data_IF_321975954881
#
_entry.id   IF_321975954881
#
_cell.length_a   1.000
_cell.length_b   1.000
_cell.length_c   1.000
_cell.angle_alpha   90.00
_cell.angle_beta   90.00
_cell.angle_gamma   90.00
#
_symmetry.space_group_name_H-M   'P 1'
#
loop_
_entity.id
_entity.type
_entity.pdbx_description
1 polymer ?
#
# COMPACT_ATOMS: atom_id res chain seq x y z
N UNK A 1 4.98 1.34 -10.38
CA UNK A 1 6.15 2.21 -12.03
C UNK A 1 5.70 0.46 -13.13
N UNK A 2 5.78 1.34 -14.43
CA UNK A 2 5.75 -0.10 -15.69
C UNK A 2 7.12 0.30 -16.61
N UNK A 3 8.07 1.46 -16.40
CA UNK A 3 9.13 1.22 -17.12
C UNK A 3 9.58 -0.24 -16.70
N UNK A 4 11.14 -0.19 -17.90
CA UNK A 4 12.01 -1.65 -17.68
C UNK A 4 12.31 -1.96 -16.37
N UNK A 5 12.96 -0.67 -15.50
CA UNK A 5 14.08 -0.67 -14.45
C UNK A 5 13.21 -0.97 -13.38
N UNK A 6 11.89 -0.42 -13.15
CA UNK A 6 11.28 -0.66 -12.21
C UNK A 6 10.27 -1.95 -12.04
N UNK A 7 9.97 -2.29 -13.32
CA UNK A 7 9.39 -3.97 -13.22
C UNK A 7 10.69 -4.54 -12.99
N UNK A 8 12.08 -4.40 -12.90
CA UNK A 8 12.76 -5.49 -12.45
C UNK A 8 13.07 -5.31 -10.96
N UNK A 9 12.78 -4.10 -10.44
CA UNK A 9 12.77 -4.54 -9.13
C UNK A 9 11.44 -4.49 -8.46
N UNK A 10 10.42 -5.15 -9.18
CA UNK A 10 9.11 -4.89 -8.60
C UNK A 10 8.58 -6.17 -8.38
N UNK A 11 8.43 -7.04 -7.15
CA UNK A 11 8.12 -8.55 -6.65
C UNK A 11 6.85 -8.49 -7.77
N UNK A 12 6.23 -7.61 -8.11
CA UNK A 12 4.85 -7.71 -8.50
C UNK A 12 4.50 -8.12 -9.77
N UNK A 13 5.39 -7.40 -10.53
CA UNK A 13 5.60 -7.41 -12.15
C UNK A 13 4.16 -7.18 -12.85
N UNK A 14 4.55 -7.44 -13.97
CA UNK A 14 3.51 -7.68 -14.95
C UNK A 14 2.25 -8.87 -14.90
N UNK A 15 2.82 -9.56 -14.11
CA UNK A 15 1.88 -10.99 -13.61
C UNK A 15 1.97 -11.26 -11.80
N UNK A 16 1.12 -10.07 -11.52
CA UNK A 16 0.98 -9.80 -9.77
C UNK A 16 0.21 -11.38 -9.62
N UNK A 17 -0.13 -12.26 -10.34
CA UNK A 17 -0.90 -13.56 -9.67
C UNK A 17 -0.35 -14.32 -9.94
N UNK A 18 1.06 -14.41 -10.24
CA UNK A 18 2.53 -15.60 -10.43
C UNK A 18 2.62 -15.87 -9.18
N UNK A 19 2.83 -17.51 -8.57
CA UNK A 19 2.89 -17.62 -7.85
C UNK A 19 4.19 -17.17 -6.80
N UNK A 20 4.78 -17.42 -7.37
CA UNK A 20 6.49 -16.93 -7.00
C UNK A 20 7.21 -15.56 -8.35
N UNK A 21 6.88 -14.32 -7.93
CA UNK A 21 7.99 -12.98 -8.38
C UNK A 21 8.89 -12.96 -7.56
N UNK A 22 10.03 -13.78 -6.86
CA UNK A 22 11.41 -13.49 -6.59
C UNK A 22 12.01 -13.53 -7.29
N UNK A 23 12.21 -14.44 -8.47
CA UNK A 23 13.01 -15.69 -9.38
C UNK A 23 12.74 -14.07 -10.97
N UNK A 24 11.96 -12.98 -10.93
CA UNK A 24 11.68 -12.14 -11.71
C UNK A 24 12.23 -10.58 -11.50
N UNK A 25 12.59 -10.40 -10.30
CA UNK A 25 13.43 -9.20 -10.13
C UNK A 25 14.98 -9.67 -10.60
N UNK A 26 15.27 -8.53 -10.64
CA UNK A 26 16.86 -8.13 -11.06
C UNK A 26 17.74 -8.90 -10.07
N UNK A 27 19.33 -9.11 -10.52
CA UNK A 27 19.87 -10.02 -9.28
C UNK A 27 20.48 -9.11 -8.06
N UNK A 28 20.60 -7.68 -8.64
CA UNK A 28 20.74 -6.74 -7.84
C UNK A 28 19.52 -6.72 -6.89
N UNK A 29 18.54 -7.06 -6.88
CA UNK A 29 17.32 -6.61 -5.86
C UNK A 29 16.92 -8.34 -5.06
N UNK A 30 16.85 -7.76 -3.71
CA UNK A 30 16.05 -8.49 -2.61
C UNK A 30 14.63 -8.27 -2.14
N UNK A 31 13.79 -9.39 -1.93
CA UNK A 31 12.60 -9.14 -1.78
C UNK A 31 12.40 -9.35 -0.02
N UNK A 32 11.61 -8.38 0.59
CA UNK A 32 11.40 -9.09 2.03
C UNK A 32 9.93 -9.97 2.14
N UNK A 33 9.85 -10.15 3.47
CA UNK A 33 8.81 -10.99 3.90
C UNK A 33 7.43 -9.88 4.17
N UNK A 34 6.64 -10.23 3.67
CA UNK A 34 5.64 -8.92 3.59
C UNK A 34 5.01 -8.85 5.10
N UNK A 35 4.89 -8.09 5.81
CA UNK A 35 4.29 -8.17 7.48
C UNK A 35 2.58 -8.80 7.74
N UNK A 36 2.50 -9.56 6.57
CA UNK A 36 1.45 -10.29 7.01
C UNK A 36 0.82 -11.08 8.37
N UNK A 37 -0.20 -10.41 9.00
CA UNK A 37 -0.24 -11.03 10.18
C UNK A 37 -1.42 -12.24 10.33
N UNK A 38 -2.18 -11.87 9.16
CA UNK A 38 -3.46 -13.48 9.24
C UNK A 38 -2.78 -14.70 8.29
N UNK A 39 -1.70 -14.67 7.41
CA UNK A 39 -1.66 -15.80 7.44
C UNK A 39 -0.19 -16.03 6.86
N UNK A 40 1.07 -15.30 7.30
CA UNK A 40 2.38 -14.80 7.32
C UNK A 40 2.22 -16.02 8.30
N UNK A 41 3.99 -15.75 7.95
CA UNK A 41 4.81 -16.89 9.40
C UNK A 41 4.53 -16.74 10.71
N UNK A 42 4.37 -15.35 11.04
CA UNK A 42 4.67 -14.92 11.89
C UNK A 42 2.59 -14.19 11.92
N UNK A 43 1.94 -14.34 13.19
CA UNK A 43 0.71 -13.99 13.41
C UNK A 43 0.17 -13.03 14.39
N UNK A 44 -1.12 -12.72 14.09
CA UNK A 44 -1.39 -11.56 15.31
C UNK A 44 -1.78 -12.34 16.31
N UNK A 45 -1.44 -11.84 17.26
CA UNK A 45 -0.96 -12.52 18.85
C UNK A 45 -0.32 -12.79 19.39
N UNK A 46 0.94 -13.26 18.27
CA UNK A 46 2.54 -13.08 18.86
C UNK A 46 3.19 -12.33 19.07
N UNK A 47 3.93 -12.31 20.19
CA UNK A 47 5.09 -11.47 20.53
C UNK A 47 6.28 -11.26 20.09
N UNK A 48 6.59 -9.91 19.88
CA UNK A 48 7.65 -9.58 19.14
C UNK A 48 7.85 -9.60 17.42
N UNK A 49 6.44 -9.55 17.17
CA UNK A 49 6.29 -9.57 15.21
C UNK A 49 7.20 -8.37 15.07
N UNK A 50 6.91 -7.49 15.03
CA UNK A 50 7.73 -6.19 14.50
C UNK A 50 9.37 -6.66 14.19
N UNK A 51 9.95 -7.25 15.16
CA UNK A 51 11.42 -7.68 14.79
C UNK A 51 11.23 -9.16 14.44
N UNK A 52 10.42 -9.85 13.95
CA UNK A 52 10.64 -11.20 13.48
C UNK A 52 10.56 -10.78 12.37
N UNK A 53 9.52 -10.20 11.49
CA UNK A 53 9.29 -9.49 10.44
C UNK A 53 10.61 -8.85 9.91
N UNK A 54 11.19 -7.80 10.71
CA UNK A 54 12.51 -7.18 10.40
C UNK A 54 13.52 -7.69 10.42
N UNK A 55 13.78 -8.88 11.00
CA UNK A 55 15.05 -10.21 11.04
C UNK A 55 15.11 -10.28 9.34
N UNK A 56 14.08 -10.55 8.47
CA UNK A 56 14.58 -10.81 7.43
C UNK A 56 15.12 -9.66 6.34
N UNK A 57 15.21 -8.24 6.66
CA UNK A 57 16.05 -7.76 6.51
C UNK A 57 17.57 -7.77 6.44
N UNK A 58 17.99 -8.22 7.52
CA UNK A 58 19.24 -8.97 7.31
C UNK A 58 19.77 -9.97 6.50
N UNK A 59 18.70 -10.54 6.09
CA UNK A 59 19.17 -11.85 5.12
C UNK A 59 19.07 -11.40 4.11
N UNK A 60 18.17 -10.34 3.63
CA UNK A 60 18.32 -9.57 2.50
C UNK A 60 19.46 -9.07 1.75
N UNK A 61 20.13 -7.87 3.21
CA UNK A 61 21.78 -7.49 3.21
C UNK A 61 22.73 -8.42 3.53
N UNK A 62 22.51 -9.48 3.53
CA UNK A 62 23.98 -10.45 3.48
C UNK A 62 23.81 -11.21 2.37
N UNK A 63 22.61 -11.71 1.63
CA UNK A 63 22.38 -11.69 0.59
C UNK A 63 23.26 -10.48 -0.91
N UNK A 64 22.84 -9.56 -0.47
CA UNK A 64 23.10 -8.51 -1.52
C UNK A 64 25.03 -8.17 -1.61
N UNK A 65 24.92 -8.53 -0.02
CA UNK A 65 26.71 -8.35 0.14
C UNK A 65 27.66 -9.02 -0.54
N UNK A 66 26.89 -10.72 0.08
CA UNK A 66 28.00 -11.82 -0.63
C UNK A 66 27.54 -11.94 -2.14
N UNK A 67 26.98 -11.60 -2.81
CA UNK A 67 26.66 -11.34 -4.45
C UNK A 67 27.08 -9.48 -4.69
N UNK A 68 28.03 -9.28 -3.84
CA UNK A 68 28.75 -8.22 -4.47
C UNK A 68 28.23 -6.78 -4.75
N UNK A 69 26.84 -6.71 -4.35
CA UNK A 69 26.20 -5.52 -4.78
C UNK A 69 26.41 -4.05 -3.53
N UNK A 70 26.11 -4.80 -2.31
CA UNK A 70 25.63 -3.92 -1.36
C UNK A 70 24.50 -3.59 -1.42
N UNK A 71 24.08 -3.08 0.15
CA UNK A 71 22.90 -2.23 0.16
C UNK A 71 22.59 -1.27 -0.29
N UNK A 72 21.72 -0.53 -1.43
CA UNK A 72 21.90 0.87 -1.59
C UNK A 72 20.42 1.44 -1.29
N UNK A 73 19.67 0.41 -1.14
CA UNK A 73 18.22 1.70 -0.69
C UNK A 73 17.47 0.01 -0.53
N UNK A 74 16.49 0.63 0.41
CA UNK A 74 14.81 -0.09 0.78
C UNK A 74 14.25 0.76 -0.44
N UNK A 75 13.32 0.65 -1.14
CA UNK A 75 11.76 1.03 -1.73
C UNK A 75 10.53 0.50 -0.61
N UNK A 76 10.10 0.46 -0.64
CA UNK A 76 8.74 0.33 0.30
C UNK A 76 7.10 1.08 -0.34
N UNK A 77 6.17 0.38 -0.91
CA UNK A 77 5.06 1.13 -0.25
C UNK A 77 4.60 1.17 0.99
N UNK A 78 4.14 2.77 1.24
CA UNK A 78 3.97 2.31 2.98
C UNK A 78 2.66 2.06 3.10
N UNK A 79 1.49 1.92 2.39
CA UNK A 79 0.04 1.17 2.64
C UNK A 79 0.45 -0.53 2.36
N UNK A 80 1.40 -1.37 1.61
CA UNK A 80 1.65 -2.45 1.63
C UNK A 80 0.48 -3.08 0.66
N UNK A 81 -0.09 -2.17 -0.12
CA UNK A 81 -1.54 -2.48 -0.40
C UNK A 81 -1.55 -3.62 -1.42
N UNK A 82 -0.57 -3.73 -2.31
CA UNK A 82 -0.30 -4.65 -3.35
C UNK A 82 -0.16 -6.38 -2.60
N UNK A 83 0.10 -5.98 -0.95
CA UNK A 83 0.31 -7.45 -0.56
C UNK A 83 -0.96 -7.89 0.18
N UNK A 84 -2.19 -6.94 -0.28
CA UNK A 84 -3.47 -7.05 0.34
C UNK A 84 -3.53 -6.22 1.72
N UNK A 85 -3.06 -5.25 1.76
CA UNK A 85 -3.62 -4.33 2.69
C UNK A 85 -2.55 -4.71 4.22
N UNK A 86 -2.03 -5.64 4.74
CA UNK A 86 -1.46 -6.04 5.99
C UNK A 86 -1.79 -5.44 7.28
N UNK A 87 -2.56 -5.89 8.70
CA UNK A 87 -1.88 -4.64 9.45
C UNK A 87 -0.57 -4.74 9.67
N UNK A 88 0.07 -4.07 9.51
CA UNK A 88 1.83 -3.84 10.01
C UNK A 88 2.06 -3.68 11.13
N UNK A 89 3.05 -4.21 11.68
CA UNK A 89 2.98 -4.58 13.18
C UNK A 89 4.16 -3.34 13.46
N UNK A 90 3.35 -2.82 14.89
CA UNK A 90 3.89 -1.24 15.30
C UNK A 90 5.25 -1.33 15.46
N UNK A 91 5.82 -0.55 14.11
CA UNK A 91 7.58 -0.05 14.88
C UNK A 91 8.30 -0.79 13.88
N UNK A 92 7.71 -2.29 12.30
CA UNK A 92 8.42 -2.97 12.18
C UNK A 92 9.23 -1.92 11.23
N UNK A 93 8.89 -0.94 10.12
CA UNK A 93 8.99 -0.76 9.18
C UNK A 93 10.30 0.68 9.56
N UNK A 94 10.34 0.98 11.08
CA UNK A 94 11.05 1.71 11.79
C UNK A 94 12.80 0.92 11.91
N UNK A 95 12.28 -0.53 12.38
CA UNK A 95 13.39 -1.45 12.91
C UNK A 95 14.20 -1.34 11.22
N UNK A 96 12.99 -2.29 10.07
CA UNK A 96 13.97 -2.59 9.05
C UNK A 96 14.18 -1.31 8.38
N UNK A 97 14.14 -0.12 8.45
CA UNK A 97 14.57 1.56 7.71
C UNK A 97 16.22 1.91 8.67
N UNK A 98 16.51 1.11 9.92
CA UNK A 98 17.36 1.34 11.09
C UNK A 98 18.46 0.05 10.56
N UNK A 99 18.05 -0.86 9.97
CA UNK A 99 19.30 -1.96 9.55
C UNK A 99 19.57 -1.93 8.52
N UNK A 100 18.48 -1.08 7.39
CA UNK A 100 19.09 -0.85 5.71
C UNK A 100 20.12 0.45 6.14
N UNK A 101 19.95 1.57 6.43
CA UNK A 101 21.17 2.73 7.43
C UNK A 101 21.96 2.05 7.67
N UNK A 102 21.94 1.21 8.87
CA UNK A 102 23.46 0.51 9.42
C UNK A 102 24.18 -0.31 8.30
N UNK A 103 23.44 -0.59 7.16
CA UNK A 103 24.44 -0.89 6.08
C UNK A 103 24.48 -0.11 4.97
N UNK A 104 24.44 1.10 5.21
CA UNK A 104 24.99 2.58 4.14
C UNK A 104 23.60 3.00 3.20
N UNK A 105 22.53 1.80 3.66
CA UNK A 105 21.41 2.63 2.39
C UNK A 105 20.28 3.84 2.51
N UNK A 106 19.76 4.05 1.64
CA UNK A 106 18.72 4.62 1.81
C UNK A 106 17.28 4.13 1.66
N UNK A 107 16.13 5.41 2.40
CA UNK A 107 14.96 4.81 2.09
C UNK A 107 13.81 5.37 1.45
N UNK A 108 13.56 4.54 0.72
CA UNK A 108 12.45 5.26 -0.53
C UNK A 108 10.86 5.14 -0.26
N UNK A 109 10.21 6.23 0.26
CA UNK A 109 9.45 5.96 0.24
C UNK A 109 8.15 5.85 -0.63
N UNK A 110 7.26 5.10 -1.18
CA UNK A 110 6.48 5.02 -2.38
C UNK A 110 5.11 5.66 -1.64
N UNK A 111 4.78 6.70 -1.90
CA UNK A 111 3.30 7.59 -1.34
C UNK A 111 2.27 7.63 -2.36
N UNK A 112 2.33 6.71 -3.34
CA UNK A 112 1.64 6.86 -4.72
C UNK A 112 0.38 6.11 -4.11
N UNK A 113 0.38 4.98 -2.92
CA UNK A 113 -1.24 4.78 -2.75
C UNK A 113 -1.32 5.49 -1.12
N UNK A 114 -0.78 5.40 -0.39
CA UNK A 114 -0.98 6.20 0.58
C UNK A 114 -0.78 7.12 1.02
N UNK A 115 -0.16 8.24 0.66
CA UNK A 115 0.01 9.75 0.49
C UNK A 115 -1.67 10.21 0.55
N UNK A 116 -0.95 11.78 0.91
CA UNK A 116 -3.07 12.60 0.39
C UNK A 116 -3.60 12.54 1.41
N UNK A 117 -3.17 12.07 2.50
CA UNK A 117 -4.27 12.47 3.75
C UNK A 117 -4.95 10.97 4.04
N UNK A 118 -4.80 9.77 3.33
CA UNK A 118 -5.26 8.77 3.45
C UNK A 118 -5.41 7.71 4.68
N UNK A 119 -4.24 7.93 5.39
CA UNK A 119 -4.15 7.46 6.77
C UNK A 119 -4.76 7.68 7.65
N UNK A 120 -5.49 9.58 7.37
CA UNK A 120 -6.72 9.63 8.04
C UNK A 120 -6.10 10.69 9.04
N UNK A 121 -4.68 10.34 9.61
CA UNK A 121 -4.02 10.57 10.84
C UNK A 121 -2.54 11.44 10.71
N UNK A 122 -2.36 11.02 9.34
CA UNK A 122 -0.58 12.01 8.46
C UNK A 122 -0.83 11.93 7.57
N UNK A 123 -0.90 13.01 6.80
CA UNK A 123 -0.40 13.28 5.37
C UNK A 123 0.33 12.59 4.45
N UNK A 124 1.44 11.62 5.27
CA UNK A 124 2.02 10.54 4.36
C UNK A 124 1.63 9.59 5.36
N UNK A 125 2.42 8.29 4.38
CA UNK A 125 2.34 6.79 5.40
C UNK A 125 3.21 6.69 6.05
N UNK A 126 4.72 6.71 5.62
CA UNK A 126 5.93 7.09 6.36
C UNK A 126 5.54 7.74 7.82
N UNK A 127 5.20 8.47 7.90
CA UNK A 127 4.57 9.20 8.98
C UNK A 127 3.72 8.44 9.94
N UNK A 128 3.10 7.99 9.38
CA UNK A 128 2.19 7.12 10.47
C UNK A 128 2.86 5.35 10.68
N UNK A 129 3.78 5.51 10.06
CA UNK A 129 4.89 4.18 10.37
C UNK A 129 5.97 4.69 11.19
N UNK A 130 6.08 6.22 11.59
CA UNK A 130 7.54 6.55 12.31
C UNK A 130 8.84 6.64 11.45
N UNK A 131 8.76 6.65 10.15
CA UNK A 131 10.03 6.30 9.34
C UNK A 131 9.99 8.08 8.63
N UNK A 132 11.15 8.82 8.38
CA UNK A 132 11.72 9.70 8.05
C UNK A 132 12.20 8.85 6.84
N UNK A 133 12.05 8.78 5.30
CA UNK A 133 12.59 8.46 3.86
C UNK A 133 13.94 9.43 3.63
N UNK A 134 14.32 9.51 2.90
CA UNK A 134 15.31 9.93 2.12
C UNK A 134 15.11 10.51 1.01
N UNK A 135 14.08 9.40 0.04
CA UNK A 135 13.20 10.16 -1.21
C UNK A 135 12.10 9.23 -0.94
N UNK A 136 10.79 10.51 -1.65
CA UNK A 136 9.38 10.39 -1.49
C UNK A 136 8.73 10.02 -2.97
N UNK A 137 8.41 9.32 -3.25
CA UNK A 137 7.91 9.28 -4.50
C UNK A 137 5.87 9.08 -4.41
N UNK A 138 5.71 10.06 -5.43
CA UNK A 138 4.53 10.26 -5.45
C UNK A 138 3.65 10.29 -6.60
N UNK A 139 2.66 10.35 -6.98
CA UNK A 139 1.63 9.92 -7.93
C UNK A 139 -0.17 9.89 -7.90
N UNK A 140 -0.30 9.02 -8.90
CA UNK A 140 -2.38 8.88 -8.60
C UNK A 140 -2.80 10.55 -8.08
N UNK A 141 -2.71 10.65 -6.94
CA UNK A 141 -3.70 11.39 -6.36
C UNK A 141 -3.12 12.99 -6.07
N UNK A 142 -2.09 13.19 -6.88
CA UNK A 142 -1.00 14.82 -6.56
C UNK A 142 -1.60 15.19 -7.70
N UNK A 143 -2.51 14.99 -8.85
CA UNK A 143 -3.05 15.60 -9.86
C UNK A 143 -4.56 15.58 -9.74
N UNK A 144 -5.16 14.82 -9.14
CA UNK A 144 -6.84 14.22 -9.07
C UNK A 144 -7.05 14.57 -10.53
N UNK A 145 -6.05 13.25 -11.30
CA UNK A 145 -6.73 12.85 -12.55
C UNK A 145 -5.73 13.48 -13.56
N UNK A 146 -4.99 14.71 -13.00
CA UNK A 146 -4.06 15.67 -13.92
C UNK A 146 -2.83 14.55 -14.07
N UNK A 147 -2.08 14.19 -14.89
CA UNK A 147 -0.83 13.35 -15.42
C UNK A 147 0.31 14.36 -14.21
N UNK A 148 0.67 13.74 -13.15
CA UNK A 148 1.76 14.90 -12.29
C UNK A 148 2.32 13.27 -12.02
N UNK A 149 3.55 13.38 -11.28
CA UNK A 149 4.59 12.60 -10.55
C UNK A 149 5.81 13.80 -10.07
N UNK A 150 6.03 13.21 -8.84
CA UNK A 150 6.26 14.36 -8.31
C UNK A 150 8.04 13.03 -7.47
N UNK A 151 9.13 13.43 -7.11
CA UNK A 151 9.80 13.48 -6.19
C UNK A 151 10.46 14.13 -5.48
N UNK A 152 10.26 13.77 -4.01
CA UNK A 152 10.79 14.94 -3.22
C UNK A 152 12.31 14.27 -2.27
N UNK A 153 12.97 14.81 -2.50
CA UNK A 153 14.54 14.38 -1.71
C UNK A 153 15.48 15.27 -0.94
N UNK A 154 16.40 15.23 -0.77
CA UNK A 154 17.48 16.37 0.20
C UNK A 154 18.00 16.94 -0.81
N UNK A 155 18.59 18.19 -0.75
CA UNK A 155 19.60 18.61 -1.89
C UNK A 155 20.82 18.40 -1.73
N UNK A 156 21.40 17.11 -0.59
CA UNK A 156 22.84 16.52 -0.77
C UNK A 156 22.19 15.60 -2.13
N UNK A 157 20.87 14.64 -2.29
CA UNK A 157 21.38 13.75 -2.78
C UNK A 157 20.41 13.76 -4.51
N UNK A 158 19.79 15.41 -4.43
CA UNK A 158 19.68 15.72 -5.46
C UNK A 158 20.76 16.40 -6.73
N UNK A 159 21.28 17.10 -5.35
CA UNK A 159 22.79 17.11 -5.96
C UNK A 159 23.92 16.05 -6.80
N UNK A 160 23.88 14.99 -5.66
CA UNK A 160 24.75 13.95 -6.30
C UNK A 160 24.07 13.52 -7.79
N UNK A 161 22.93 13.11 -7.55
CA UNK A 161 22.36 13.19 -8.71
C UNK A 161 22.32 13.75 -9.80
N UNK A 162 22.43 14.84 -9.89
CA UNK A 162 22.83 16.00 -11.37
C UNK A 162 23.78 15.52 -11.42
N UNK A 163 24.67 15.61 -10.78
CA UNK A 163 26.57 15.42 -11.38
C UNK A 163 27.02 14.33 -11.74
N UNK A 164 25.99 13.09 -11.42
CA UNK A 164 26.36 11.94 -12.44
C UNK A 164 25.49 12.11 -13.65
N UNK A 165 24.09 12.38 -13.48
CA UNK A 165 23.42 12.06 -14.62
C UNK A 165 22.75 13.65 -15.59
N UNK A 166 22.61 14.21 -14.42
CA UNK A 166 21.32 15.50 -15.20
C UNK A 166 20.11 15.03 -14.87
N UNK A 167 19.37 15.86 -15.44
CA UNK A 167 17.77 16.08 -15.15
C UNK A 167 16.98 16.92 -16.58
N UNK A 168 16.59 16.35 -17.68
CA UNK A 168 15.95 16.89 -18.37
C UNK A 168 14.35 16.20 -18.78
N UNK A 169 13.58 17.13 -18.73
CA UNK A 169 11.64 16.57 -19.30
C UNK A 169 11.26 18.11 -19.53
N UNK A 170 10.47 17.68 -20.98
CA UNK A 170 10.19 18.84 -21.58
C UNK A 170 9.16 19.20 -21.21
N UNK A 171 8.17 18.44 -20.21
CA UNK A 171 7.39 18.52 -19.74
C UNK A 171 6.75 18.66 -18.10
N UNK A 172 8.13 18.14 -17.52
CA UNK A 172 8.21 17.92 -16.11
C UNK A 172 7.93 19.49 -15.59
N UNK A 173 7.14 19.55 -14.38
CA UNK A 173 6.48 20.77 -13.44
C UNK A 173 6.16 21.90 -14.62
N UNK A 174 5.23 21.61 -15.39
CA UNK A 174 4.37 22.57 -16.34
C UNK A 174 3.39 23.15 -15.52
N UNK A 175 3.30 24.41 -15.75
CA UNK A 175 2.64 25.22 -14.80
C UNK A 175 0.95 24.56 -14.23
N UNK A 176 0.54 23.96 -15.26
CA UNK A 176 -0.91 23.33 -15.85
C UNK A 176 -0.63 22.19 -15.11
N UNK A 177 -0.16 21.19 -14.55
CA UNK A 177 0.25 20.51 -13.62
C UNK A 177 0.90 20.63 -12.67
N UNK A 178 1.27 21.69 -12.03
CA UNK A 178 1.44 22.12 -10.91
C UNK A 178 0.40 22.91 -10.32
N UNK A 179 -0.34 23.79 -10.83
CA UNK A 179 -1.65 24.18 -10.81
C UNK A 179 -2.79 23.41 -9.97
N UNK A 180 -2.68 21.94 -10.64
CA UNK A 180 -3.64 20.89 -10.30
C UNK A 180 -3.33 20.42 -9.09
N UNK A 181 -1.77 19.47 -8.85
CA UNK A 181 -1.25 19.42 -7.85
C UNK A 181 -1.82 20.39 -6.51
N UNK A 182 -1.18 21.92 -6.67
CA UNK A 182 -1.39 23.02 -5.59
C UNK A 182 -3.18 22.96 -5.44
N UNK A 183 -3.91 23.00 -6.37
CA UNK A 183 -5.53 22.66 -6.18
C UNK A 183 -5.81 21.51 -4.97
N UNK A 184 -4.99 20.33 -5.27
CA UNK A 184 -5.83 19.13 -4.65
C UNK A 184 -4.90 19.75 -3.23
N UNK A 185 -3.79 20.27 -2.63
CA UNK A 185 -3.29 20.50 -1.33
C UNK A 185 -4.72 21.44 -0.92
N UNK A 186 -4.80 22.44 -1.41
CA UNK A 186 -5.79 23.11 -0.63
C UNK A 186 -6.70 23.18 -0.79
N UNK A 187 -7.52 22.22 -1.39
CA UNK A 187 -8.78 20.91 -1.19
C UNK A 187 -8.68 20.07 0.13
N UNK A 188 -7.56 19.70 0.13
CA UNK A 188 -7.39 18.40 1.38
C UNK A 188 -7.11 19.56 2.94
N UNK A 189 -6.55 20.64 2.53
CA UNK A 189 -6.60 21.42 3.66
C UNK A 189 -7.61 21.90 4.32
N UNK A 190 -8.36 22.98 2.75
CA UNK A 190 -9.42 23.76 2.99
C UNK A 190 -10.55 22.75 3.75
N UNK A 191 -10.85 21.43 3.31
CA UNK A 191 -12.08 20.87 3.81
C UNK A 191 -11.82 19.71 4.88
N UNK A 192 -10.67 19.91 5.19
CA UNK A 192 -10.28 19.02 6.42
C UNK A 192 -10.16 18.02 6.16
N UNK A 193 -9.98 17.22 4.85
CA UNK A 193 -10.15 16.16 4.24
C UNK A 193 -9.44 14.95 5.34
N UNK A 194 -8.68 15.31 5.93
CA UNK A 194 -7.92 14.10 6.89
C UNK A 194 -8.65 13.67 8.08
N UNK A 195 -9.34 14.73 8.76
CA UNK A 195 -10.40 14.22 9.44
C UNK A 195 -11.73 13.50 9.02
N UNK A 196 -12.08 14.12 7.88
CA UNK A 196 -13.32 13.15 7.15
C UNK A 196 -12.76 11.61 6.86
N UNK A 197 -11.59 11.47 5.95
CA UNK A 197 -10.96 10.05 5.95
C UNK A 197 -10.65 9.49 7.53
N UNK A 198 -10.78 9.99 8.52
CA UNK A 198 -10.78 9.05 9.94
C UNK A 198 -11.82 8.77 10.29
N UNK A 199 -12.58 9.84 10.17
CA UNK A 199 -14.07 9.64 10.75
C UNK A 199 -14.86 8.56 10.22
N UNK A 200 -14.70 8.53 9.08
CA UNK A 200 -15.61 7.76 7.65
C UNK A 200 -14.57 6.40 7.36
N UNK A 201 -13.56 6.61 7.12
CA UNK A 201 -13.30 5.18 7.76
C UNK A 201 -13.64 3.84 8.92
N UNK A 202 -12.98 4.77 9.73
CA UNK A 202 -13.89 3.83 11.28
C UNK A 202 -15.99 3.30 11.31
N UNK A 203 -15.88 4.51 10.67
CA UNK A 203 -17.80 4.05 10.33
C UNK A 203 -17.62 3.12 9.25
N UNK A 204 -17.33 3.09 7.99
CA UNK A 204 -17.24 1.96 7.07
C UNK A 204 -16.45 0.21 8.07
N UNK A 205 -15.45 0.83 8.35
CA UNK A 205 -14.49 -0.06 9.15
C UNK A 205 -15.37 -1.16 10.21
N UNK A 206 -16.54 -0.42 10.63
CA UNK A 206 -17.25 -0.91 11.97
C UNK A 206 -18.40 -2.01 11.16
N UNK A 207 -18.53 -1.19 10.10
CA UNK A 207 -19.72 -2.16 9.36
C UNK A 207 -18.97 -3.19 8.48
N UNK A 208 -18.26 -2.95 7.90
CA UNK A 208 -17.47 -4.19 7.29
C UNK A 208 -17.12 -5.30 8.47
N UNK A 209 -16.73 -4.66 9.50
CA UNK A 209 -16.85 -6.05 10.68
C UNK A 209 -18.12 -6.43 11.13
N UNK A 210 -18.72 -5.65 11.24
CA UNK A 210 -20.62 -6.12 11.66
C UNK A 210 -20.29 -7.55 10.57
N UNK A 211 -20.08 -7.23 8.89
CA UNK A 211 -19.75 -7.79 7.61
C UNK A 211 -19.60 -9.52 8.19
N UNK A 212 -18.10 -9.23 8.68
CA UNK A 212 -17.70 -10.46 9.06
C UNK A 212 -18.17 -11.52 10.14
N UNK A 213 -18.68 -10.47 11.00
CA UNK A 213 -19.64 -11.22 12.16
C UNK A 213 -21.08 -12.20 11.53
N UNK A 214 -21.83 -11.64 10.31
CA UNK A 214 -22.63 -12.57 9.58
C UNK A 214 -22.23 -13.35 8.67
N UNK A 215 -21.56 -12.91 7.77
CA UNK A 215 -21.06 -13.99 6.79
C UNK A 215 -19.87 -14.79 7.00
N UNK A 216 -19.77 -16.04 6.79
CA UNK A 216 -18.63 -16.90 6.65
C UNK A 216 -17.14 -16.63 6.10
N UNK A 217 -17.46 -16.07 4.61
CA UNK A 217 -16.24 -16.23 3.90
C UNK A 217 -15.78 -14.59 3.91
N UNK A 218 -15.70 -13.63 4.83
CA UNK A 218 -15.08 -13.04 5.26
C UNK A 218 -14.22 -13.17 6.22
N UNK A 219 -12.77 -13.14 6.06
CA UNK A 219 -11.89 -13.94 6.90
C UNK A 219 -11.52 -13.06 7.78
N UNK A 220 -11.51 -11.61 6.70
CA UNK A 220 -10.25 -11.05 7.84
C UNK A 220 -10.72 -9.25 7.63
N UNK A 221 -10.93 -8.76 8.43
CA UNK A 221 -11.08 -6.56 7.87
C UNK A 221 -10.39 -5.81 8.32
N UNK A 222 -8.95 -5.23 7.91
CA UNK A 222 -7.86 -4.91 8.22
C UNK A 222 -7.42 -3.75 7.12
N UNK A 223 -6.33 -2.78 7.51
CA UNK A 223 -6.11 -1.74 7.17
C UNK A 223 -6.33 -0.59 8.10
N UNK A 224 -5.81 0.98 7.24
CA UNK A 224 -6.16 2.00 8.14
C UNK A 224 -6.51 3.20 7.43
N UNK A 225 -7.18 4.13 7.58
CA UNK A 225 -7.61 5.35 7.27
C UNK A 225 -8.34 4.34 5.66
N UNK A 226 -8.65 5.34 4.76
CA UNK A 226 -9.21 4.65 3.08
C UNK A 226 -8.32 3.96 2.42
N UNK A 227 -7.88 3.35 3.29
CA UNK A 227 -6.80 1.69 2.57
C UNK A 227 -7.62 0.47 3.63
N UNK A 228 -8.46 0.39 3.14
CA UNK A 228 -9.01 -0.65 3.64
C UNK A 228 -9.05 -2.32 3.34
N UNK A 229 -8.51 -3.63 3.75
CA UNK A 229 -9.02 -4.94 2.58
C UNK A 229 -9.77 -5.18 3.75
N UNK A 230 -10.85 -6.46 2.72
CA UNK A 230 -11.43 -7.45 3.01
C UNK A 230 -11.22 -8.76 2.57
N UNK A 231 -10.92 -9.48 3.36
CA UNK A 231 -10.14 -11.19 2.79
C UNK A 231 -11.53 -11.91 2.86
N UNK A 232 -11.50 -12.75 1.37
CA UNK A 232 -12.51 -13.57 1.13
C UNK A 232 -11.68 -15.06 1.68
N UNK A 233 -12.42 -15.53 2.22
CA UNK A 233 -11.45 -16.90 2.67
C UNK A 233 -13.06 -18.22 2.18
N UNK A 234 -12.70 -19.68 1.58
CA UNK A 234 -13.71 -20.95 1.54
C UNK A 234 -13.53 -21.35 2.96
N UNK A 235 -12.65 -20.62 4.29
CA UNK A 235 -12.76 -21.58 5.52
C UNK A 235 -11.84 -20.47 6.12
N UNK A 236 -12.72 -20.33 7.74
CA UNK A 236 -11.96 -19.02 8.82
C UNK A 236 -10.84 -19.78 9.27
N UNK A 237 -10.92 -21.49 9.79
CA UNK A 237 -10.19 -22.02 10.52
C UNK A 237 -8.79 -22.21 9.56
N UNK A 238 -8.71 -22.87 8.20
CA UNK A 238 -7.87 -22.92 7.82
C UNK A 238 -7.28 -21.41 7.31
N UNK A 239 -8.10 -20.22 6.58
CA UNK A 239 -7.66 -19.33 6.19
C UNK A 239 -7.49 -19.44 4.76
N UNK A 240 -8.25 -20.53 3.84
CA UNK A 240 -8.21 -20.47 2.20
C UNK A 240 -8.43 -19.56 1.59
N UNK A 241 -7.99 -19.45 0.59
CA UNK A 241 -8.04 -17.64 0.24
C UNK A 241 -9.41 -19.02 -0.67
N UNK A 242 -10.17 -17.86 -1.11
CA UNK A 242 -11.08 -17.85 -1.94
C UNK A 242 -11.28 -16.59 -3.16
N UNK A 243 -10.76 -16.67 -4.15
CA UNK A 243 -10.24 -15.80 -5.39
C UNK A 243 -12.03 -16.22 -6.23
N UNK A 244 -12.42 -17.27 -6.10
CA UNK A 244 -13.50 -17.69 -6.79
C UNK A 244 -15.05 -16.51 -6.18
N UNK A 245 -14.95 -16.53 -5.18
CA UNK A 245 -16.32 -16.09 -4.17
C UNK A 245 -15.53 -14.45 -4.91
N UNK A 246 -14.85 -13.99 -4.25
CA UNK A 246 -13.75 -12.79 -4.93
C UNK A 246 -14.52 -12.26 -5.95
N UNK A 247 -14.55 -12.81 -6.96
CA UNK A 247 -14.65 -12.06 -7.92
C UNK A 247 -15.98 -12.25 -8.19
N UNK A 248 -16.97 -12.93 -7.89
CA UNK A 248 -18.20 -13.25 -8.03
C UNK A 248 -18.58 -12.01 -7.10
N UNK A 249 -18.80 -11.88 -5.68
CA UNK A 249 -19.07 -10.73 -4.69
C UNK A 249 -18.71 -9.56 -5.50
N UNK A 250 -17.41 -9.08 -6.11
CA UNK A 250 -16.89 -7.85 -7.13
C UNK A 250 -17.64 -8.10 -7.95
N UNK A 251 -17.83 -8.54 -9.06
CA UNK A 251 -19.02 -8.89 -10.40
C UNK A 251 -20.25 -8.10 -9.50
N UNK A 252 -20.86 -8.56 -8.48
CA UNK A 252 -22.71 -8.80 -7.87
C UNK A 252 -22.05 -7.04 -7.43
N UNK A 253 -21.30 -6.72 -6.50
CA UNK A 253 -21.01 -5.13 -5.92
C UNK A 253 -21.30 -4.21 -7.09
N UNK A 254 -20.48 -4.44 -8.07
CA UNK A 254 -20.15 -3.40 -9.54
C UNK A 254 -22.02 -3.31 -10.21
N UNK A 255 -22.96 -4.74 -10.02
CA UNK A 255 -24.12 -4.51 -10.88
C UNK A 255 -24.82 -3.90 -9.37
N UNK A 256 -24.92 -3.43 -8.48
CA UNK A 256 -25.34 -3.11 -6.85
C UNK A 256 -24.70 -1.81 -7.24
N UNK A 257 -24.00 -1.02 -8.32
CA UNK A 257 -23.33 0.10 -8.30
C UNK A 257 -22.47 0.79 -7.53
N UNK A 258 -21.79 0.29 -7.00
CA UNK A 258 -20.14 -0.28 -6.46
C UNK A 258 -19.10 -0.73 -6.84
N UNK A 259 -18.40 0.07 -7.05
CA UNK A 259 -17.02 -0.26 -8.37
C UNK A 259 -15.84 -0.31 -7.00
N UNK A 260 -15.20 -1.98 -6.81
CA UNK A 260 -14.61 -2.01 -5.86
C UNK A 260 -13.10 -2.80 -6.69
N UNK A 261 -12.13 -2.64 -6.73
CA UNK A 261 -10.54 -3.56 -7.30
C UNK A 261 -10.21 -4.83 -5.69
N UNK A 262 -9.29 -6.16 -6.41
CA UNK A 262 -8.67 -6.57 -5.46
C UNK A 262 -7.16 -6.85 -5.58
N UNK A 263 -6.88 -7.44 -4.19
CA UNK A 263 -5.24 -7.23 -4.04
C UNK A 263 -4.67 -8.18 -3.42
N UNK A 264 -3.89 -8.42 -3.17
CA UNK A 264 -2.89 -9.34 -2.14
C UNK A 264 -2.61 -10.73 -3.80
N UNK A 265 -1.85 -11.44 -2.78
CA UNK A 265 -1.39 -12.65 -3.22
C UNK A 265 -2.04 -13.46 -4.24
N UNK A 266 -3.24 -13.70 -3.48
CA UNK A 266 -4.64 -14.83 -3.74
C UNK A 266 -5.22 -14.20 -4.36
N UNK A 267 -4.88 -12.72 -4.97
CA UNK A 267 -6.51 -12.09 -5.37
C UNK A 267 -7.81 -12.64 -4.66
N UNK A 268 -7.83 -12.44 -3.50
CA UNK A 268 -9.18 -12.95 -2.53
C UNK A 268 -9.10 -11.69 -1.73
N UNK A 269 -8.31 -10.59 -1.48
CA UNK A 269 -8.44 -9.30 -0.69
C UNK A 269 -9.16 -8.19 -1.49
N UNK A 270 -10.61 -7.86 -0.95
CA UNK A 270 -11.07 -6.24 -1.43
C UNK A 270 -10.33 -5.35 -0.94
N UNK A 271 -9.76 -4.58 -1.96
CA UNK A 271 -9.13 -2.89 -2.35
C UNK A 271 -10.26 -2.24 -2.03
N UNK A 272 -10.70 -1.57 -0.60
CA UNK A 272 -11.40 -0.48 -0.87
C UNK A 272 -10.31 1.01 -0.76
N UNK A 273 -10.79 1.71 -1.40
CA UNK A 273 -9.84 2.79 -1.07
C UNK A 273 -10.62 4.07 -2.15
N UNK A 274 -11.44 4.45 -1.36
CA UNK A 274 -12.44 5.46 -1.74
C UNK A 274 -11.96 6.55 -1.94
N UNK A 275 -12.42 7.80 -2.93
CA UNK A 275 -11.91 9.20 -2.66
C UNK A 275 -11.89 9.95 -1.64
N UNK A 276 -10.88 10.85 -0.75
CA UNK A 276 -11.22 11.26 0.12
C UNK A 276 -12.44 12.21 0.61
N UNK A 277 -13.10 12.36 -0.36
CA UNK A 277 -14.25 13.17 0.04
C UNK A 277 -15.83 12.53 0.10
N UNK A 278 -15.03 11.03 0.25
CA UNK A 278 -16.28 9.74 0.66
C UNK A 278 -16.63 10.09 2.06
N UNK A 279 -18.50 10.14 1.75
CA UNK A 279 -19.14 10.22 2.85
C UNK A 279 -19.58 9.04 3.60
N UNK A 280 -20.23 9.57 5.00
CA UNK A 280 -20.93 8.00 5.78
C UNK A 280 -21.85 7.35 4.77
N UNK A 281 -22.61 8.66 4.25
CA UNK A 281 -23.58 7.97 3.16
C UNK A 281 -23.00 6.82 2.24
N UNK A 282 -21.85 6.98 1.61
CA UNK A 282 -21.34 6.23 0.65
C UNK A 282 -20.93 5.00 1.46
N UNK A 283 -20.50 5.29 2.54
CA UNK A 283 -19.93 4.42 3.19
C UNK A 283 -20.87 2.51 3.65
N UNK A 284 -22.36 3.68 3.73
CA UNK A 284 -23.41 2.82 4.18
C UNK A 284 -24.01 1.86 2.70
N UNK A 285 -23.35 2.61 1.65
CA UNK A 285 -23.93 2.39 0.44
C UNK A 285 -23.16 1.03 0.04
N UNK A 286 -21.59 1.16 0.21
CA UNK A 286 -20.82 -0.13 0.02
C UNK A 286 -21.29 -1.32 1.18
N UNK A 287 -21.34 -1.21 2.26
CA UNK A 287 -21.60 -2.16 3.18
C UNK A 287 -22.34 -2.53 2.84
N UNK A 288 -23.80 -2.18 2.84
CA UNK A 288 -24.89 -2.95 2.03
C UNK A 288 -24.94 -3.42 0.46
N UNK A 289 -24.31 -2.89 -0.61
CA UNK A 289 -23.93 -3.38 -1.32
C UNK A 289 -23.29 -4.90 -1.35
N UNK A 290 -21.96 -4.79 -0.36
CA UNK A 290 -21.62 -5.72 -0.35
C UNK A 290 -22.08 -6.80 0.90
N UNK A 291 -23.11 -6.49 1.46
CA UNK A 291 -24.19 -7.32 2.39
C UNK A 291 -24.80 -8.28 1.61
N UNK A 292 -26.04 -7.54 0.45
CA UNK A 292 -26.84 -7.79 -0.43
C UNK A 292 -25.38 -9.04 -1.33
N UNK A 293 -24.49 -9.01 -1.52
CA UNK A 293 -24.38 -9.63 -2.76
C UNK A 293 -23.49 -11.21 -2.05
N UNK A 294 -22.93 -10.88 -0.83
CA UNK A 294 -22.61 -12.09 -0.08
C UNK A 294 -24.20 -13.01 0.57
N UNK A 295 -25.35 -12.39 0.60
CA UNK A 295 -26.48 -12.92 0.57
C UNK A 295 -26.91 -13.71 -0.61
N UNK A 296 -26.59 -13.20 -1.62
CA UNK A 296 -26.61 -14.25 -3.19
C UNK A 296 -25.49 -15.41 -3.27
N UNK A 297 -24.77 -15.45 -2.33
CA UNK A 297 -24.35 -16.86 -2.87
C UNK A 297 -24.68 -17.96 -2.60
#
# INVERSE_FOLDING_TARGET
>A
GITEAIVAMSPEGVDAMAPDNRERVAPHVRTLIAPELYRGPWRKGEKGLADKYAADADRAIDELDEAGYGTASLMVDTSFCSNGIPDVPKGYLKKVAAKVRAAGGMIIADEVQYGFGRPGTHMWGYEYHGVRPDIVTIGKPVGDGFPLGVVVTTPAILHAFMEQTGLFSTFGGNPMACAAGLAVLDVIEREDLLANCRDVSQHMKTGLTELMARHECIGDVRGHGFVTGVEIVSNRDTREPDAKTMVWVMNRMRELGVLTGREGHHGNVFKIRPPMVFSRDNADALVTAMDQAMREL
#
